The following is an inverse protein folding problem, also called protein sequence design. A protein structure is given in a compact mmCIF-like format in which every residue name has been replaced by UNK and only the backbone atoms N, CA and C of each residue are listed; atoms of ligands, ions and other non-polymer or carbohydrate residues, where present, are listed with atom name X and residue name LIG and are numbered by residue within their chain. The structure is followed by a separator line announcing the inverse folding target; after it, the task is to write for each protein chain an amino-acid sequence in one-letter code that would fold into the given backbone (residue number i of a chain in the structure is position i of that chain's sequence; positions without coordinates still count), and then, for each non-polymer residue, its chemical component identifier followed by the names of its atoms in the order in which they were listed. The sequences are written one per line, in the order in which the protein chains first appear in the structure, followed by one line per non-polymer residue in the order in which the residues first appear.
data_IF_806057765637
#
_entry.id   IF_806057765637
#
_cell.length_a   1.000
_cell.length_b   1.000
_cell.length_c   1.000
_cell.angle_alpha   90.00
_cell.angle_beta   90.00
_cell.angle_gamma   90.00
#
_symmetry.space_group_name_H-M   'P 1'
#
loop_
_entity.id
_entity.type
_entity.pdbx_description
1 polymer ?
#
# COMPACT_ATOMS: atom_id res chain seq x y z
N UNK A 1 -11.63 23.08 16.53
CA UNK A 1 -10.19 23.35 15.51
C UNK A 1 -9.55 24.61 14.84
N UNK A 2 -8.26 24.50 14.88
CA UNK A 2 -7.68 25.40 14.80
C UNK A 2 -7.61 26.34 13.63
N UNK A 3 -8.23 27.21 13.37
CA UNK A 3 -9.03 27.46 11.45
C UNK A 3 -7.72 28.28 10.76
N UNK A 4 -6.66 28.51 10.94
CA UNK A 4 -5.60 28.73 9.84
C UNK A 4 -5.05 27.52 9.66
N UNK A 5 -5.01 26.13 10.20
CA UNK A 5 -4.33 24.91 9.90
C UNK A 5 -5.53 24.14 9.21
N UNK A 6 -6.85 24.89 8.95
CA UNK A 6 -7.66 23.96 7.97
C UNK A 6 -8.15 24.98 6.86
N UNK A 7 -7.27 23.99 5.54
CA UNK A 7 -7.75 24.44 4.05
C UNK A 7 -8.98 23.74 3.72
N UNK A 8 -10.53 24.21 3.53
CA UNK A 8 -11.36 23.70 3.27
C UNK A 8 -11.30 23.55 1.33
N UNK A 9 -11.98 22.25 0.52
CA UNK A 9 -11.60 22.09 -0.43
C UNK A 9 -12.55 22.01 -1.50
N UNK A 10 -12.92 22.69 -2.61
CA UNK A 10 -14.10 22.90 -3.43
C UNK A 10 -15.11 21.62 -3.36
N UNK A 11 -16.11 21.25 -3.42
CA UNK A 11 -16.83 20.01 -3.71
C UNK A 11 -16.39 19.27 -5.13
N UNK A 12 -16.02 20.15 -5.68
CA UNK A 12 -15.96 19.71 -7.09
C UNK A 12 -14.77 18.97 -7.29
N UNK A 13 -13.46 19.55 -6.29
CA UNK A 13 -12.02 19.54 -6.27
C UNK A 13 -12.07 17.37 -6.79
N UNK A 14 -12.62 16.57 -6.41
CA UNK A 14 -12.54 15.35 -7.06
C UNK A 14 -12.98 15.01 -8.47
N UNK A 15 -13.87 15.69 -9.26
CA UNK A 15 -14.77 15.89 -10.23
C UNK A 15 -13.70 16.67 -11.48
N UNK A 16 -13.12 18.02 -11.01
CA UNK A 16 -12.04 18.66 -11.89
C UNK A 16 -10.43 17.90 -11.79
N UNK A 17 -9.98 17.39 -10.92
CA UNK A 17 -9.21 16.86 -10.56
C UNK A 17 -7.79 17.65 -10.37
N UNK A 18 -8.23 19.01 -9.23
CA UNK A 18 -7.97 19.69 -8.74
C UNK A 18 -7.18 20.85 -9.96
N UNK A 19 -8.10 20.72 -11.08
CA UNK A 19 -7.50 22.21 -11.92
C UNK A 19 -7.47 23.45 -11.93
N UNK A 20 -7.69 23.96 -10.17
CA UNK A 20 -7.51 25.13 -9.64
C UNK A 20 -6.92 25.04 -8.52
N UNK A 21 -6.14 24.27 -8.57
CA UNK A 21 -4.73 24.21 -7.65
C UNK A 21 -4.96 24.39 -6.47
N UNK A 22 -5.68 23.54 -5.70
CA UNK A 22 -6.32 23.77 -4.17
C UNK A 22 -5.42 22.65 -3.36
N UNK A 23 -4.99 21.82 -3.79
CA UNK A 23 -3.92 21.10 -2.83
C UNK A 23 -2.07 21.41 -3.21
N UNK A 24 -2.28 22.88 -3.40
CA UNK A 24 -1.11 23.45 -3.95
C UNK A 24 -0.08 23.50 -2.20
N UNK A 25 -0.58 23.80 -1.51
CA UNK A 25 0.40 23.59 -0.10
C UNK A 25 0.48 22.46 0.45
N UNK A 26 -0.28 21.47 -0.24
CA UNK A 26 0.16 19.95 0.30
C UNK A 26 1.19 19.62 -0.55
N UNK A 27 1.17 19.82 -2.07
CA UNK A 27 2.30 19.25 -3.08
C UNK A 27 4.27 20.25 -3.06
N UNK A 28 3.14 21.56 -1.72
CA UNK A 28 4.44 22.35 -1.75
C UNK A 28 5.70 21.36 -0.37
N UNK A 29 4.42 20.79 0.48
CA UNK A 29 5.10 20.38 1.36
C UNK A 29 5.66 18.70 1.03
N UNK A 30 5.34 18.33 0.15
CA UNK A 30 5.81 17.32 -0.66
C UNK A 30 6.98 17.55 -1.24
N UNK A 31 7.21 18.15 -2.13
CA UNK A 31 7.94 18.09 -3.53
C UNK A 31 9.30 17.65 -3.12
N UNK A 32 10.42 18.06 -1.68
CA UNK A 32 11.71 17.46 -1.29
C UNK A 32 11.89 16.55 -0.51
N UNK A 33 10.02 15.62 -0.65
CA UNK A 33 10.13 14.13 0.52
C UNK A 33 10.19 12.80 -0.77
N UNK A 34 11.29 11.81 0.05
CA UNK A 34 11.53 10.62 -0.61
C UNK A 34 10.19 9.79 -0.70
N UNK A 35 9.20 9.68 0.64
CA UNK A 35 8.25 9.08 0.66
C UNK A 35 7.34 9.86 0.81
N UNK A 36 6.15 9.86 0.57
CA UNK A 36 4.60 10.41 0.87
C UNK A 36 3.81 9.24 0.96
N UNK A 37 3.24 8.95 2.03
CA UNK A 37 2.45 7.90 2.19
C UNK A 37 1.45 8.63 2.41
N UNK A 38 -0.26 8.26 1.90
CA UNK A 38 -1.52 8.89 1.93
C UNK A 38 -2.76 7.25 2.43
N UNK A 39 -2.38 7.68 4.01
CA UNK A 39 -3.61 6.25 4.35
C UNK A 39 -4.84 6.03 4.35
N UNK A 40 -5.13 5.16 3.94
CA UNK A 40 -6.95 4.97 4.16
C UNK A 40 -7.52 4.64 5.95
N UNK A 41 -8.56 5.21 5.72
CA UNK A 41 -9.20 5.12 7.33
C UNK A 41 -10.36 3.72 7.00
N UNK A 42 -10.47 3.52 5.71
CA UNK A 42 -11.02 2.10 5.70
C UNK A 42 -10.50 1.77 4.35
N UNK A 43 -10.92 0.31 3.97
CA UNK A 43 -9.89 -0.17 2.43
C UNK A 43 -11.04 -0.22 1.66
N UNK A 44 -12.47 0.69 1.76
CA UNK A 44 -13.60 0.58 1.01
C UNK A 44 -14.39 1.78 0.32
N UNK A 45 -13.49 2.80 0.91
CA UNK A 45 -13.97 4.20 0.74
C UNK A 45 -13.79 4.32 -0.92
N UNK A 46 -14.44 5.37 -1.55
CA UNK A 46 -14.47 5.86 -2.57
C UNK A 46 -13.96 6.93 -3.01
N UNK A 47 -14.10 8.34 -2.30
CA UNK A 47 -13.48 9.16 -2.04
C UNK A 47 -12.29 9.43 -1.61
N UNK A 48 -11.80 8.70 -0.53
CA UNK A 48 -10.34 8.64 -0.01
C UNK A 48 -9.65 7.76 -1.25
N UNK A 49 -9.90 6.78 -2.11
CA UNK A 49 -9.21 6.15 -3.04
C UNK A 49 -8.90 7.36 -4.77
N UNK A 50 -10.20 8.41 -4.49
CA UNK A 50 -9.88 9.11 -5.39
C UNK A 50 -8.72 10.55 -4.63
N UNK A 51 -8.52 10.75 -3.66
CA UNK A 51 -7.55 12.03 -3.13
C UNK A 51 -6.17 11.26 -3.59
N UNK A 52 -6.06 9.55 -2.89
CA UNK A 52 -4.82 9.03 -2.77
C UNK A 52 -4.28 9.19 -4.43
N UNK A 53 -5.57 8.39 -5.65
CA UNK A 53 -5.32 8.91 -6.84
C UNK A 53 -4.75 10.32 -7.49
N UNK A 54 -5.44 10.82 -7.21
CA UNK A 54 -4.84 12.83 -7.49
C UNK A 54 -3.71 13.13 -6.87
N UNK A 55 -3.82 12.97 -5.67
CA UNK A 55 -2.37 13.47 -5.13
C UNK A 55 -1.09 12.62 -5.88
N UNK A 56 -1.16 11.13 -5.65
CA UNK A 56 -0.60 11.03 -6.93
C UNK A 56 0.04 10.69 -8.22
N UNK A 57 -1.24 10.82 -9.30
CA UNK A 57 -1.45 11.61 -10.28
C UNK A 57 -0.49 12.96 -10.27
N UNK A 58 -0.51 14.03 -8.95
CA UNK A 58 -0.01 15.35 -9.23
C UNK A 58 1.54 15.17 -9.10
N UNK A 59 1.93 14.65 -8.22
CA UNK A 59 3.02 14.35 -7.26
C UNK A 59 4.09 13.67 -8.45
N UNK A 60 3.41 12.54 -9.39
CA UNK A 60 4.58 12.75 -10.42
C UNK A 60 4.26 13.26 -12.03
N UNK A 61 3.28 14.42 -11.68
CA UNK A 61 3.50 15.01 -13.19
C UNK A 61 4.51 16.59 -12.80
N UNK A 62 4.20 16.50 -11.50
CA UNK A 62 4.51 18.29 -10.82
C UNK A 62 6.32 18.08 -9.94
N UNK A 63 6.78 16.60 -9.55
CA UNK A 63 7.50 16.86 -8.18
C UNK A 63 7.96 15.27 -8.36
N UNK A 64 8.33 14.91 -9.92
CA UNK A 64 9.17 13.56 -10.41
C UNK A 64 9.26 12.46 -9.42
N UNK A 65 8.10 11.70 -8.50
CA UNK A 65 7.75 11.18 -8.35
C UNK A 65 7.70 9.89 -9.31
N UNK A 66 8.70 8.75 -8.95
CA UNK A 66 9.30 7.79 -10.10
C UNK A 66 8.32 6.66 -9.52
N UNK A 67 7.54 6.23 -8.41
CA UNK A 67 6.64 4.75 -8.38
C UNK A 67 5.96 5.41 -7.19
N UNK A 68 4.56 4.15 -7.97
CA UNK A 68 3.36 4.20 -7.28
C UNK A 68 3.55 2.57 -6.24
N UNK A 69 3.71 3.04 -4.78
CA UNK A 69 3.75 1.68 -3.72
C UNK A 69 2.42 1.69 -3.68
N UNK A 70 1.89 0.19 -3.79
CA UNK A 70 0.76 -0.01 -3.29
C UNK A 70 0.79 -1.08 -1.97
N UNK A 71 0.55 0.01 -0.59
CA UNK A 71 1.54 -0.64 0.37
C UNK A 71 0.81 -1.56 1.37
N UNK A 72 -0.33 -2.09 0.87
CA UNK A 72 -1.00 -3.71 1.59
C UNK A 72 -1.08 -4.70 -0.03
N UNK A 73 -0.07 -4.35 -0.74
CA UNK A 73 -0.31 -5.04 -1.61
C UNK A 73 1.12 -6.04 -1.72
N UNK A 74 0.86 -7.68 -2.13
CA UNK A 74 2.27 -8.08 -2.51
C UNK A 74 3.24 -7.55 -3.44
N UNK A 75 4.41 -8.02 -3.11
CA UNK A 75 5.21 -7.67 -4.39
C UNK A 75 5.05 -8.54 -6.00
N UNK A 76 4.28 -9.89 -5.92
CA UNK A 76 4.53 -10.70 -6.84
C UNK A 76 3.16 -10.13 -7.61
N UNK A 77 2.11 -9.67 -6.62
CA UNK A 77 0.54 -10.06 -6.99
C UNK A 77 0.60 -8.62 -7.89
N UNK A 78 1.28 -7.66 -7.32
CA UNK A 78 1.30 -6.26 -8.24
C UNK A 78 2.56 -6.20 -9.30
N UNK A 79 3.05 -7.51 -9.25
CA UNK A 79 4.16 -7.16 -10.67
C UNK A 79 3.68 -7.35 -11.81
N UNK A 80 2.21 -8.16 -12.60
CA UNK A 80 1.68 -7.96 -13.59
C UNK A 80 0.97 -6.68 -13.71
N UNK A 81 0.88 -5.44 -12.82
CA UNK A 81 0.30 -4.25 -12.79
C UNK A 81 1.75 -3.82 -13.30
N UNK A 82 2.46 -3.69 -12.51
CA UNK A 82 3.83 -3.47 -13.33
C UNK A 82 4.39 -3.52 -14.47
N UNK A 83 4.60 -4.64 -14.76
CA UNK A 83 4.79 -5.23 -16.06
C UNK A 83 3.57 -4.39 -17.40
N UNK A 84 2.33 -4.30 -16.83
CA UNK A 84 1.28 -3.76 -17.80
C UNK A 84 2.19 -2.20 -18.13
N UNK A 85 2.04 -1.00 -17.03
CA UNK A 85 2.54 0.01 -16.80
C UNK A 85 4.18 0.07 -17.43
N UNK A 86 4.93 -0.22 -17.46
CA UNK A 86 6.47 0.00 -17.60
C UNK A 86 6.74 -1.16 -18.93
N UNK A 87 5.98 -2.07 -19.54
CA UNK A 87 6.53 -2.78 -20.40
C UNK A 87 5.22 -2.98 -21.37
N UNK A 88 4.42 -2.60 -21.17
CA UNK A 88 3.15 -2.01 -22.35
C UNK A 88 2.53 -3.38 -22.39
N UNK A 89 2.69 -4.66 -21.73
CA UNK A 89 2.58 -5.84 -22.25
C UNK A 89 0.97 -6.09 -21.46
N UNK A 90 0.08 -6.65 -22.22
CA UNK A 90 -1.09 -7.10 -21.69
C UNK A 90 -2.22 -5.62 -22.24
N UNK A 91 -3.26 -5.83 -21.93
CA UNK A 91 -4.43 -5.01 -21.82
C UNK A 91 -4.78 -4.61 -20.21
N UNK A 92 -5.97 -3.91 -20.17
CA UNK A 92 -6.90 -4.10 -19.03
C UNK A 92 -7.53 -5.25 -18.39
N UNK A 93 -8.22 -5.78 -19.50
CA UNK A 93 -8.90 -6.94 -18.95
C UNK A 93 -7.90 -8.31 -18.61
N UNK A 94 -6.72 -8.21 -18.63
CA UNK A 94 -5.55 -8.71 -18.26
C UNK A 94 -5.55 -8.90 -16.66
N UNK A 95 -5.20 -7.05 -16.45
CA UNK A 95 -5.79 -6.77 -14.60
C UNK A 95 -6.91 -7.07 -14.01
N UNK A 96 -7.96 -7.30 -14.53
CA UNK A 96 -8.83 -8.18 -14.14
C UNK A 96 -8.84 -9.55 -13.75
N UNK A 97 -9.27 -9.55 -12.82
CA UNK A 97 -9.27 -11.54 -12.57
C UNK A 97 -10.85 -11.50 -12.26
N UNK A 98 -11.38 -12.54 -13.32
CA UNK A 98 -12.17 -13.66 -13.69
C UNK A 98 -12.32 -14.78 -12.11
N UNK A 99 -13.94 -14.86 -12.07
CA UNK A 99 -14.20 -15.52 -10.40
C UNK A 99 -14.35 -15.24 -9.15
N UNK A 100 -14.60 -16.09 -8.52
CA UNK A 100 -14.23 -15.82 -6.83
C UNK A 100 -13.09 -14.79 -6.13
N UNK A 101 -13.34 -13.81 -5.64
CA UNK A 101 -11.71 -13.52 -5.03
C UNK A 101 -11.09 -14.08 -4.00
N UNK A 102 -10.20 -14.61 -3.96
CA UNK A 102 -9.60 -14.94 -2.54
C UNK A 102 -9.09 -13.31 -1.83
N UNK A 103 -9.53 -13.53 -0.60
CA UNK A 103 -9.29 -12.38 0.24
C UNK A 103 -8.07 -11.37 0.10
N UNK A 104 -6.69 -12.45 -0.72
CA UNK A 104 -5.86 -11.45 -1.45
C UNK A 104 -6.22 -10.74 -2.79
N UNK A 105 -7.14 -10.73 -3.57
CA UNK A 105 -7.70 -10.17 -4.52
C UNK A 105 -8.57 -8.77 -4.63
N UNK A 106 -8.67 -7.88 -3.34
CA UNK A 106 -9.41 -6.66 -2.72
C UNK A 106 -8.39 -5.67 -3.47
N UNK A 107 -7.35 -5.54 -3.59
CA UNK A 107 -6.01 -4.61 -4.28
C UNK A 107 -6.49 -4.49 -5.83
N UNK A 108 -6.76 -4.94 -6.68
CA UNK A 108 -7.05 -5.65 -8.27
C UNK A 108 -8.78 -4.99 -8.35
N UNK A 109 -9.16 -5.34 -7.97
CA UNK A 109 -10.78 -5.63 -8.15
C UNK A 109 -11.27 -4.24 -8.31
N UNK A 110 -10.78 -2.94 -8.70
CA UNK A 110 -11.45 -1.55 -8.91
C UNK A 110 -11.17 -1.41 -10.35
N UNK A 111 -12.66 -1.37 -10.99
CA UNK A 111 -12.33 -0.35 -12.32
C UNK A 111 -12.16 1.06 -12.11
N UNK A 112 -12.14 1.75 -10.94
CA UNK A 112 -11.72 2.58 -10.35
C UNK A 112 -10.07 3.05 -10.66
N UNK A 113 -9.57 1.66 -10.60
CA UNK A 113 -7.67 1.84 -10.93
C UNK A 113 -7.48 1.37 -11.82
N UNK A 114 -7.99 0.95 -12.79
CA UNK A 114 -8.03 0.59 -14.65
C UNK A 114 -7.36 1.76 -14.83
N UNK A 115 -8.45 3.08 -14.87
CA UNK A 115 -7.96 4.29 -15.29
C UNK A 115 -6.66 4.69 -14.81
N UNK A 116 -6.28 4.56 -13.44
CA UNK A 116 -5.34 5.12 -12.86
C UNK A 116 -4.20 4.30 -13.13
N UNK A 117 -3.98 3.28 -13.49
CA UNK A 117 -2.72 1.94 -14.51
C UNK A 117 -2.87 2.22 -15.78
N UNK A 118 -3.82 2.97 -16.65
CA UNK A 118 -4.14 3.29 -17.88
C UNK A 118 -3.13 4.75 -18.13
N UNK A 119 -3.41 5.44 -16.90
CA UNK A 119 -3.26 6.85 -17.58
C UNK A 119 -1.44 6.62 -17.20
N UNK A 120 -0.48 5.84 -16.13
CA UNK A 120 0.54 5.57 -16.01
C UNK A 120 1.21 5.22 -17.17
N UNK A 121 0.57 4.47 -17.53
CA UNK A 121 0.94 3.41 -18.38
C UNK A 121 1.13 4.45 -19.71
N UNK A 122 -0.07 5.41 -20.07
CA UNK A 122 0.53 6.00 -21.10
C UNK A 122 1.69 7.57 -20.81
N UNK A 123 1.35 7.55 -19.91
CA UNK A 123 2.52 8.40 -19.18
C UNK A 123 4.12 7.65 -19.13
N UNK A 124 4.50 6.61 -19.46
CA UNK A 124 5.24 5.99 -19.16
C UNK A 124 5.32 5.67 -21.03
N UNK A 125 4.68 5.71 -21.76
CA UNK A 125 4.76 5.29 -22.84
C UNK A 125 6.14 5.16 -24.09
N UNK A 126 6.91 6.87 -23.78
CA UNK A 126 8.19 7.48 -24.54
C UNK A 126 9.12 7.37 -23.52
N UNK A 127 9.32 6.81 -22.18
CA UNK A 127 10.04 7.36 -21.24
C UNK A 127 11.23 6.00 -21.38
N UNK A 128 12.57 7.02 -21.24
CA UNK A 128 13.69 5.62 -21.04
C UNK A 128 13.27 4.66 -19.41
N UNK A 129 13.21 2.75 -19.50
CA UNK A 129 13.13 2.52 -18.46
C UNK A 129 13.50 2.51 -16.94
N UNK A 130 14.23 3.85 -16.95
CA UNK A 130 15.02 4.06 -15.89
C UNK A 130 13.89 4.93 -14.90
N UNK A 131 13.19 6.02 -16.03
CA UNK A 131 12.15 7.21 -15.68
C UNK A 131 10.68 6.56 -16.22
N UNK A 132 10.35 5.65 -15.98
CA UNK A 132 9.67 4.47 -16.12
C UNK A 132 8.94 5.70 -14.49
N UNK A 133 7.40 5.54 -14.59
CA UNK A 133 7.05 5.42 -13.21
C UNK A 133 6.48 4.07 -12.80
N UNK A 134 6.70 3.26 -12.00
CA UNK A 134 6.76 1.39 -11.62
C UNK A 134 5.43 1.81 -10.61
N UNK A 135 4.40 0.53 -10.56
CA UNK A 135 3.28 0.80 -9.80
C UNK A 135 3.60 -0.70 -9.27
N UNK A 136 4.09 -0.73 -7.82
CA UNK A 136 4.46 -2.32 -7.22
C UNK A 136 3.80 -1.78 -5.99
N UNK A 137 3.21 -3.62 -5.89
CA UNK A 137 3.29 -4.06 -3.88
C UNK A 137 4.77 -3.98 -3.14
N UNK A 138 4.23 -3.62 -2.13
CA UNK A 138 5.09 -4.00 -0.69
C UNK A 138 4.67 -4.94 -0.34
N UNK A 139 3.73 -5.21 0.18
CA UNK A 139 3.13 -6.68 1.55
C UNK A 139 4.20 -8.25 0.85
N UNK A 140 3.25 -8.70 1.89
CA UNK A 140 4.18 -10.16 1.52
C UNK A 140 3.57 -11.04 1.10
N UNK A 141 4.39 -11.72 0.22
CA UNK A 141 3.73 -12.65 -0.47
C UNK A 141 4.08 -14.05 0.18
N UNK A 142 2.61 -15.15 -0.44
CA UNK A 142 2.51 -16.42 0.06
C UNK A 142 4.12 -17.27 -0.58
N UNK A 143 4.96 -18.21 0.25
CA UNK A 143 5.45 -18.59 -0.18
C UNK A 143 5.87 -19.77 -1.21
N UNK A 144 4.44 -20.35 -1.04
CA UNK A 144 3.84 -21.03 -2.25
C UNK A 144 3.60 -20.38 -3.78
N UNK A 145 3.27 -18.95 -3.58
CA UNK A 145 3.38 -18.02 -5.07
C UNK A 145 4.62 -17.84 -5.08
N UNK A 146 5.42 -17.80 -4.62
CA UNK A 146 6.75 -17.37 -5.09
C UNK A 146 7.49 -18.36 -5.54
N UNK A 147 7.40 -19.91 -5.50
CA UNK A 147 7.71 -20.88 -6.00
C UNK A 147 7.13 -21.13 -7.10
N UNK A 148 5.45 -21.00 -7.26
CA UNK A 148 5.24 -20.95 -8.51
C UNK A 148 5.55 -19.66 -9.59
N UNK A 149 5.49 -18.81 -9.20
CA UNK A 149 6.19 -17.59 -10.35
C UNK A 149 7.73 -17.53 -10.52
N UNK A 150 8.49 -18.21 -10.04
CA UNK A 150 10.12 -18.43 -10.36
C UNK A 150 9.74 -20.02 -11.13
N UNK A 151 9.26 -20.57 -10.71
CA UNK A 151 8.81 -21.77 -11.45
C UNK A 151 8.32 -21.55 -12.89
N UNK A 152 7.71 -21.00 -13.60
CA UNK A 152 6.68 -20.04 -14.41
C UNK A 152 7.95 -19.84 -15.24
N UNK A 153 8.72 -18.86 -14.40
CA UNK A 153 10.24 -18.18 -15.33
C UNK A 153 11.19 -18.96 -15.69
N UNK A 154 11.62 -20.12 -15.12
CA UNK A 154 12.05 -20.99 -15.06
C UNK A 154 11.93 -22.11 -16.79
N UNK A 155 10.68 -22.30 -16.36
CA UNK A 155 10.34 -22.91 -17.95
C UNK A 155 10.02 -22.47 -19.08
N UNK A 156 9.94 -20.85 -18.53
CA UNK A 156 9.96 -20.11 -20.06
C UNK A 156 11.04 -19.64 -20.85
N UNK A 157 12.27 -20.45 -19.73
CA UNK A 157 13.66 -19.42 -20.18
C UNK A 157 14.74 -21.08 -20.47
N UNK A 158 13.71 -22.25 -20.27
CA UNK A 158 14.31 -23.28 -20.64
C UNK A 158 15.61 -24.04 -19.41
N UNK A 159 15.55 -23.23 -18.26
CA UNK A 159 16.22 -23.76 -16.93
C UNK A 159 16.08 -24.89 -16.64
N UNK A 160 16.28 -26.00 -16.95
CA UNK A 160 16.49 -27.62 -16.63
C UNK A 160 17.09 -27.67 -15.03
N UNK A 161 18.21 -26.94 -14.75
CA UNK A 161 18.86 -27.61 -13.41
C UNK A 161 17.91 -27.02 -12.16
N UNK A 162 17.03 -25.86 -12.26
CA UNK A 162 16.05 -25.75 -11.79
C UNK A 162 14.96 -26.61 -11.06
N UNK A 163 14.59 -27.43 -12.11
CA UNK A 163 13.28 -28.59 -11.92
C UNK A 163 13.32 -29.47 -10.73
N UNK A 164 14.45 -29.83 -10.20
CA UNK A 164 14.46 -30.62 -9.10
C UNK A 164 14.61 -29.72 -7.75
N UNK A 165 15.36 -29.25 -7.31
CA UNK A 165 15.29 -28.16 -6.82
C UNK A 165 14.07 -27.35 -6.60
N UNK A 166 13.04 -27.07 -7.51
CA UNK A 166 12.00 -25.90 -7.52
C UNK A 166 10.57 -27.29 -7.31
N UNK A 167 10.41 -28.51 -7.36
CA UNK A 167 9.71 -29.60 -7.26
C UNK A 167 9.98 -29.96 -5.43
N UNK A 168 11.35 -30.01 -5.03
CA UNK A 168 11.49 -30.16 -3.91
C UNK A 168 11.13 -28.67 -2.39
N UNK A 169 11.21 -27.93 -3.42
CA UNK A 169 10.93 -27.12 -2.54
C UNK A 169 8.82 -26.83 -2.45
N UNK A 170 7.86 -27.21 -3.59
CA UNK A 170 7.21 -27.49 -3.65
C UNK A 170 6.62 -27.93 -2.55
N UNK A 171 7.68 -29.34 -2.56
CA UNK A 171 7.05 -30.37 -1.71
C UNK A 171 7.39 -30.27 -0.52
N UNK A 172 8.19 -29.18 0.28
CA UNK A 172 8.65 -28.65 1.55
C UNK A 172 7.58 -27.75 1.90
N UNK A 173 7.15 -26.65 0.99
CA UNK A 173 6.39 -25.71 1.39
C UNK A 173 4.68 -26.22 1.38
N UNK A 174 4.27 -27.44 0.67
CA UNK A 174 3.14 -27.91 1.41
C UNK A 174 2.60 -28.54 2.85
N UNK A 175 3.96 -28.54 3.63
CA UNK A 175 4.05 -28.92 5.03
C UNK A 175 3.73 -27.70 5.49
N UNK A 176 3.90 -26.28 5.37
CA UNK A 176 3.26 -25.20 5.95
C UNK A 176 1.99 -25.36 6.63
N UNK A 177 2.16 -25.05 8.09
CA UNK A 177 1.01 -25.38 8.90
C UNK A 177 0.17 -26.41 9.38
N UNK A 178 1.17 -27.66 9.08
CA UNK A 178 1.31 -29.15 9.78
C UNK A 178 2.41 -29.24 10.45
N UNK A 179 2.06 -30.17 11.28
CA UNK A 179 2.72 -30.94 12.47
C UNK A 179 4.22 -31.69 12.26
N UNK A 180 4.32 -31.19 10.87
CA UNK A 180 5.32 -31.96 10.28
C UNK A 180 6.60 -30.45 10.63
N UNK A 181 7.78 -31.00 11.09
CA UNK A 181 9.04 -29.86 11.07
C UNK A 181 9.43 -29.44 9.61
N UNK A 182 9.46 -28.52 9.18
CA UNK A 182 9.89 -28.07 7.78
C UNK A 182 11.53 -27.00 8.51
N UNK A 183 12.53 -27.98 7.63
CA UNK A 183 13.69 -27.39 7.93
C UNK A 183 14.08 -26.35 7.06
N UNK A 184 14.28 -25.26 8.12
CA UNK A 184 14.33 -23.41 7.57
C UNK A 184 15.96 -23.47 6.55
N UNK A 185 16.86 -24.01 7.14
CA UNK A 185 18.09 -23.88 6.83
C UNK A 185 18.03 -24.68 5.53
N UNK A 186 17.18 -25.36 4.92
CA UNK A 186 17.36 -26.27 3.57
C UNK A 186 16.40 -25.27 3.00
N UNK A 187 15.49 -24.92 3.23
CA UNK A 187 14.40 -23.88 2.43
C UNK A 187 15.56 -22.76 1.55
N UNK A 188 16.24 -22.19 2.56
CA UNK A 188 17.54 -21.11 2.51
C UNK A 188 18.07 -21.98 1.45
N UNK A 189 18.81 -22.64 2.00
CA UNK A 189 20.04 -23.49 0.72
C UNK A 189 19.19 -24.02 -0.59
N UNK A 190 18.19 -24.62 -0.90
CA UNK A 190 17.73 -24.61 -1.95
C UNK A 190 16.78 -23.13 -2.63
N UNK A 191 16.94 -22.00 -1.92
CA UNK A 191 16.12 -21.15 -2.63
C UNK A 191 17.66 -20.35 -2.96
N UNK A 192 18.58 -20.68 -2.44
CA UNK A 192 19.82 -19.91 -3.02
C UNK A 192 20.38 -20.41 -4.44
N UNK A 193 19.85 -22.30 -4.15
CA UNK A 193 20.56 -22.35 -5.67
C UNK A 193 19.47 -22.07 -6.78
N UNK A 194 18.49 -22.01 -6.68
CA UNK A 194 17.44 -21.66 -7.47
C UNK A 194 17.50 -19.93 -7.86
N UNK A 195 18.52 -19.33 -7.18
CA UNK A 195 19.14 -17.82 -7.04
C UNK A 195 20.38 -18.02 -8.27
N UNK A 196 20.70 -18.70 -7.51
CA UNK A 196 22.40 -18.97 -8.42
C UNK A 196 21.64 -19.54 -10.26
N UNK A 197 20.62 -19.84 -10.17
CA UNK A 197 19.92 -20.54 -11.89
C UNK A 197 19.58 -19.40 -12.50
N UNK A 198 18.58 -18.57 -12.17
CA UNK A 198 17.56 -17.72 -12.44
C UNK A 198 18.97 -16.97 -12.87
N UNK A 199 19.67 -16.31 -12.10
CA UNK A 199 20.55 -15.71 -12.37
C UNK A 199 21.82 -15.72 -14.15
N UNK A 200 20.82 -16.63 -14.83
CA UNK A 200 21.45 -17.04 -15.73
C UNK A 200 20.76 -16.71 -17.35
N UNK A 201 19.22 -16.17 -16.59
CA UNK A 201 18.80 -15.74 -17.29
C UNK A 201 18.81 -14.04 -17.57
N UNK A 202 19.22 -13.77 -16.99
CA UNK A 202 19.86 -12.22 -17.21
C UNK A 202 20.13 -12.41 -18.61
N UNK A 203 20.01 -10.50 -19.00
CA UNK A 203 20.10 -10.17 -20.59
C UNK A 203 20.42 -8.92 -20.79
N UNK A 204 20.37 -8.12 -21.99
CA UNK A 204 20.36 -6.75 -22.01
C UNK A 204 19.05 -5.94 -21.61
N UNK A 205 18.20 -6.75 -21.74
CA UNK A 205 16.73 -6.12 -20.98
C UNK A 205 16.28 -5.86 -20.10
N UNK A 206 16.20 -4.65 -19.34
CA UNK A 206 15.94 -4.02 -18.21
C UNK A 206 14.77 -4.64 -17.48
N UNK A 207 13.38 -4.90 -18.47
CA UNK A 207 12.50 -5.18 -17.72
C UNK A 207 12.79 -6.70 -17.28
N UNK A 208 13.29 -7.77 -17.89
CA UNK A 208 13.99 -8.99 -17.73
C UNK A 208 14.70 -8.45 -16.20
N UNK A 209 15.78 -7.78 -16.39
CA UNK A 209 16.68 -8.01 -15.17
C UNK A 209 15.57 -7.33 -14.09
N UNK A 210 14.87 -6.50 -14.02
CA UNK A 210 14.11 -6.53 -12.91
C UNK A 210 12.85 -7.07 -12.15
N UNK A 211 12.74 -8.26 -13.55
CA UNK A 211 11.72 -9.49 -12.76
C UNK A 211 12.26 -10.90 -12.32
N UNK A 212 14.04 -10.25 -12.87
CA UNK A 212 15.00 -11.31 -12.09
C UNK A 212 15.12 -10.81 -10.35
N UNK A 213 15.68 -9.58 -10.77
CA UNK A 213 15.94 -9.02 -9.16
C UNK A 213 14.38 -8.97 -8.40
N UNK A 214 13.49 -9.05 -8.56
CA UNK A 214 12.28 -9.17 -7.94
C UNK A 214 12.34 -10.42 -7.30
N UNK A 215 12.46 -11.46 -8.20
CA UNK A 215 12.64 -13.19 -7.77
C UNK A 215 13.27 -13.27 -6.88
N UNK A 216 14.62 -12.87 -6.74
CA UNK A 216 15.89 -12.96 -6.39
C UNK A 216 15.78 -12.29 -4.95
N UNK A 217 15.08 -10.87 -4.49
CA UNK A 217 14.49 -10.64 -3.55
C UNK A 217 13.68 -10.94 -2.59
N UNK A 218 12.48 -11.99 -2.99
CA UNK A 218 11.44 -12.69 -3.21
C UNK A 218 12.17 -13.83 -2.17
N UNK A 219 12.88 -14.53 -3.31
CA UNK A 219 13.66 -15.53 -2.77
C UNK A 219 14.20 -15.52 -1.20
N UNK A 220 15.02 -14.71 -1.01
CA UNK A 220 16.24 -14.10 -0.14
C UNK A 220 15.10 -13.96 0.96
N UNK A 221 13.74 -13.65 0.67
CA UNK A 221 12.93 -13.60 2.31
C UNK A 221 12.48 -15.00 2.54
N UNK A 222 12.56 -15.72 1.67
CA UNK A 222 11.63 -17.47 1.75
C UNK A 222 11.66 -17.96 3.32
N UNK A 223 12.89 -18.14 3.01
CA UNK A 223 13.18 -18.88 4.72
C UNK A 223 12.55 -17.95 6.17
N UNK A 224 12.15 -17.11 6.39
CA UNK A 224 11.69 -16.03 7.00
C UNK A 224 9.79 -15.78 6.83
N UNK A 225 9.85 -16.38 5.93
CA UNK A 225 8.60 -16.35 5.29
C UNK A 225 7.86 -17.43 5.82
N UNK A 226 8.30 -18.59 5.65
CA UNK A 226 7.79 -20.00 5.95
C UNK A 226 7.42 -20.21 8.16
N UNK A 227 8.46 -19.59 8.40
CA UNK A 227 8.15 -19.39 9.25
C UNK A 227 7.38 -18.49 10.31
N UNK A 228 7.48 -17.55 9.34
CA UNK A 228 5.90 -16.28 9.65
C UNK A 228 4.59 -17.35 9.16
N UNK A 229 4.71 -18.13 8.35
CA UNK A 229 3.60 -18.42 7.85
C UNK A 229 2.66 -19.88 8.70
N UNK A 230 4.17 -19.78 9.61
CA UNK A 230 3.63 -20.75 10.36
C UNK A 230 3.32 -20.97 12.04
N UNK A 231 3.45 -19.20 11.85
CA UNK A 231 2.85 -18.53 13.29
C UNK A 231 1.52 -17.23 13.26
N UNK A 232 0.92 -17.96 13.39
CA UNK A 232 -0.36 -16.84 12.99
C UNK A 232 0.06 -14.93 14.25
N UNK A 233 0.15 -15.31 15.32
CA UNK A 233 0.64 -13.96 16.22
C UNK A 233 2.01 -13.39 15.37
N UNK A 234 2.92 -14.30 15.42
CA UNK A 234 4.01 -13.63 14.47
C UNK A 234 3.90 -12.84 13.28
N UNK A 235 2.35 -13.48 12.43
CA UNK A 235 1.84 -12.35 10.93
C UNK A 235 1.61 -11.59 10.99
N UNK A 236 1.46 -10.83 12.39
CA UNK A 236 1.04 -9.47 12.59
C UNK A 236 2.07 -8.82 13.14
N UNK A 237 3.06 -9.20 13.81
CA UNK A 237 4.09 -8.48 14.43
C UNK A 237 5.21 -8.26 13.46
N UNK A 238 5.07 -8.91 12.07
CA UNK A 238 6.99 -8.52 11.67
C UNK A 238 6.27 -8.21 10.01
N UNK A 239 4.84 -8.31 9.73
CA UNK A 239 4.39 -8.10 8.44
C UNK A 239 4.81 -6.44 8.06
N UNK A 240 4.70 -5.54 8.70
CA UNK A 240 4.85 -4.05 8.59
C UNK A 240 6.65 -4.04 8.48
N UNK A 241 7.41 -5.00 9.13
CA UNK A 241 8.55 -5.05 8.91
C UNK A 241 9.56 -5.37 7.21
N UNK A 242 8.17 -6.40 7.19
CA UNK A 242 8.97 -7.04 5.63
C UNK A 242 8.16 -5.76 4.87
N UNK A 243 7.56 -4.91 4.60
CA UNK A 243 6.82 -4.08 4.01
C UNK A 243 8.35 -2.99 3.91
N UNK A 244 8.28 -2.59 5.52
CA UNK A 244 9.74 -1.81 5.23
C UNK A 244 10.84 -2.49 4.34
N UNK A 245 11.39 -3.05 4.90
CA UNK A 245 12.34 -4.24 4.46
C UNK A 245 12.13 -4.00 2.60
N UNK A 246 10.82 -4.23 2.11
CA UNK A 246 10.15 -4.19 0.45
C UNK A 246 10.66 -3.06 0.03
N UNK A 247 10.22 -1.90 0.73
CA UNK A 247 10.16 -0.45 0.10
C UNK A 247 11.96 0.19 0.16
N UNK A 248 12.78 -0.68 1.71
CA UNK A 248 14.04 0.13 1.17
C UNK A 248 14.36 -0.81 0.48
N UNK A 249 14.59 -2.07 -0.45
CA UNK A 249 14.98 -2.57 -1.40
C UNK A 249 14.63 -1.75 -2.96
N UNK A 250 13.37 -0.96 -2.51
CA UNK A 250 13.02 -0.25 -3.72
C UNK A 250 13.75 0.79 -4.08
N UNK A 251 14.20 1.68 -2.57
CA UNK A 251 15.01 2.45 -2.60
C UNK A 251 16.70 2.09 -3.48
N UNK A 252 17.40 1.46 -2.18
CA UNK A 252 18.58 1.02 -2.45
C UNK A 252 19.14 0.09 -4.00
N UNK A 253 18.14 -0.62 -4.36
CA UNK A 253 18.72 -1.72 -5.20
C UNK A 253 17.72 -0.95 -6.51
N UNK A 254 16.90 -1.10 -6.61
CA UNK A 254 16.00 -0.36 -7.57
C UNK A 254 16.02 1.36 -8.36
N UNK A 255 16.67 1.68 -7.12
CA UNK A 255 16.76 3.01 -8.14
C UNK A 255 15.73 4.04 -7.76
N UNK A 256 14.34 3.84 -7.04
CA UNK A 256 13.27 4.65 -7.00
C UNK A 256 13.47 5.14 -5.61
N UNK A 257 13.69 6.49 -5.61
CA UNK A 257 14.01 7.19 -4.84
C UNK A 257 12.71 8.50 -4.50
N UNK A 258 12.14 8.72 -5.37
CA UNK A 258 10.76 9.23 -4.95
C UNK A 258 9.39 8.41 -5.16
N UNK A 259 8.42 8.23 -3.92
CA UNK A 259 7.56 7.44 -3.83
C UNK A 259 6.37 7.90 -3.67
N UNK A 260 4.91 7.61 -3.70
CA UNK A 260 3.77 7.87 -3.57
C UNK A 260 3.08 6.46 -3.09
N UNK A 261 3.41 6.30 -1.54
CA UNK A 261 2.32 5.09 -0.78
C UNK A 261 0.92 5.52 -0.79
N UNK A 262 -0.01 4.41 -1.54
CA UNK A 262 -1.25 4.39 -1.32
C UNK A 262 -1.87 2.96 -1.44
N UNK A 263 -3.53 2.81 -0.65
CA UNK A 263 -4.09 1.27 -0.63
C UNK A 263 -2.66 0.51 0.31
N UNK A 264 -2.31 1.61 1.72
CA UNK A 264 -2.93 1.09 2.99
C UNK A 264 -3.51 1.76 4.03
N UNK A 265 -3.75 1.16 4.62
CA UNK A 265 -4.13 1.63 5.93
C UNK A 265 -3.74 2.85 6.64
N UNK A 266 -4.43 4.07 7.40
CA UNK A 266 -4.38 4.67 8.61
C UNK A 266 -2.57 4.01 9.30
N UNK A 267 -3.48 2.67 9.56
CA UNK A 267 -2.78 1.88 10.89
C UNK A 267 -1.33 1.46 10.52
N UNK A 268 -1.24 1.33 9.18
CA UNK A 268 0.37 1.03 8.51
C UNK A 268 1.07 2.32 8.19
N UNK A 269 0.65 3.53 7.33
CA UNK A 269 1.50 4.42 7.47
C UNK A 269 1.86 5.35 8.35
N UNK A 270 0.96 5.45 10.00
CA UNK A 270 1.12 6.06 10.88
C UNK A 270 2.67 6.39 11.58
N UNK A 271 3.23 7.53 11.70
CA UNK A 271 4.69 8.31 12.04
C UNK A 271 5.18 7.35 14.01
N UNK A 272 3.82 7.17 14.21
CA UNK A 272 3.83 6.85 15.55
C UNK A 272 2.75 5.28 16.13
N UNK A 273 2.86 4.23 16.49
CA UNK A 273 2.06 3.57 16.69
C UNK A 273 0.80 3.99 17.69
N UNK A 274 -0.10 3.78 16.85
CA UNK A 274 -1.29 4.73 18.11
C UNK A 274 -2.84 3.38 18.29
N UNK A 275 -2.45 2.44 17.23
CA UNK A 275 -3.29 1.15 17.81
C UNK A 275 -3.23 0.38 18.28
N UNK A 276 -2.50 0.35 19.29
CA UNK A 276 -1.82 -0.44 20.47
C UNK A 276 -3.14 -1.09 21.09
N UNK A 277 -3.99 -0.61 21.18
CA UNK A 277 -5.24 -1.63 22.21
C UNK A 277 -5.88 -2.66 21.24
N UNK A 278 -5.23 -2.68 19.96
CA UNK A 278 -6.30 -3.49 19.03
C UNK A 278 -5.00 -4.44 18.54
N UNK A 279 -3.85 -3.99 18.15
CA UNK A 279 -3.07 -4.78 17.34
C UNK A 279 -1.85 -4.67 18.08
N UNK A 280 -1.80 -4.21 19.29
CA UNK A 280 -0.80 -4.51 20.76
C UNK A 280 0.49 -3.52 20.04
N UNK A 281 1.57 -3.36 20.60
CA UNK A 281 2.53 -2.45 20.28
C UNK A 281 3.89 -2.92 19.68
N UNK A 282 3.26 -3.06 18.74
CA UNK A 282 4.44 -3.27 17.13
C UNK A 282 4.67 -2.23 16.17
N UNK A 283 5.34 -2.20 15.65
CA UNK A 283 5.63 -0.66 14.77
C UNK A 283 5.23 -1.09 13.83
N UNK A 284 4.31 -0.24 13.19
CA UNK A 284 3.92 0.03 11.70
C UNK A 284 5.29 0.59 10.54
N UNK A 285 5.02 0.01 9.83
CA UNK A 285 6.05 0.55 8.21
C UNK A 285 6.37 1.88 8.49
N UNK A 286 5.09 2.93 8.63
CA UNK A 286 5.10 4.77 8.74
C UNK A 286 6.02 4.84 9.81
N UNK A 287 6.04 3.92 10.83
CA UNK A 287 7.31 4.04 11.53
C UNK A 287 8.60 3.57 12.05
N UNK A 288 8.42 2.16 11.11
CA UNK A 288 9.93 2.22 10.94
C UNK A 288 10.38 3.67 9.50
N UNK A 289 9.73 4.15 8.61
CA UNK A 289 9.93 4.91 7.32
C UNK A 289 9.98 6.36 8.09
N UNK A 290 9.59 6.75 9.11
CA UNK A 290 9.20 7.99 9.87
C UNK A 290 11.00 7.74 10.80
N UNK A 291 11.05 6.81 11.55
CA UNK A 291 12.63 7.13 12.04
C UNK A 291 13.84 6.81 11.04
N UNK A 292 13.93 6.16 9.62
CA UNK A 292 14.48 5.95 8.75
C UNK A 292 15.19 7.05 7.87
N UNK A 293 14.07 7.43 7.17
CA UNK A 293 14.07 8.91 6.58
C UNK A 293 13.44 10.17 7.06
N UNK A 294 13.05 10.22 8.45
CA UNK A 294 12.88 11.57 8.95
C UNK A 294 12.22 12.57 8.51
N UNK A 295 12.43 13.50 8.34
CA UNK A 295 12.07 14.86 7.40
C UNK A 295 11.59 14.43 6.12
N UNK A 296 12.32 13.69 5.57
CA UNK A 296 11.87 12.91 4.18
C UNK A 296 10.56 11.90 3.81
N UNK A 297 10.04 11.52 5.15
CA UNK A 297 8.55 10.91 5.33
C UNK A 297 7.72 12.35 5.29
N UNK A 298 6.83 11.84 4.59
CA UNK A 298 5.48 12.67 4.60
C UNK A 298 4.64 11.71 4.77
N UNK A 299 3.79 11.19 5.70
CA UNK A 299 2.65 10.82 6.48
C UNK A 299 0.80 11.49 6.15
N UNK A 300 0.52 11.14 5.64
CA UNK A 300 -1.24 11.92 5.74
C UNK A 300 -1.77 10.87 5.32
N UNK A 301 -2.89 10.99 6.83
CA UNK A 301 -3.86 10.16 7.46
C UNK A 301 -5.25 10.41 6.64
N UNK A 302 -6.53 9.71 6.25
CA UNK A 302 -8.03 10.53 5.86
C UNK A 302 -8.23 10.12 7.27
N UNK A 303 -9.65 10.44 6.90
CA UNK A 303 -10.83 10.39 8.27
C UNK A 303 -12.02 11.10 7.23
N UNK A 304 -13.17 10.34 7.54
CA UNK A 304 -14.47 10.24 7.17
C UNK A 304 -15.37 10.23 8.77
N UNK A 305 -16.31 11.50 8.64
CA UNK A 305 -17.08 11.71 9.58
C UNK A 305 -18.95 10.39 9.22
N UNK A 306 -18.93 10.46 8.10
CA UNK A 306 -20.02 9.53 7.86
C UNK A 306 -20.69 8.91 6.63
N UNK A 307 -21.23 8.00 6.68
CA UNK A 307 -21.52 7.72 4.94
C UNK A 307 -21.22 5.96 5.39
N UNK A 308 -20.58 4.94 4.27
CA UNK A 308 -20.57 3.78 4.43
C UNK A 308 -19.32 3.21 3.37
N UNK A 309 -18.74 1.96 2.99
CA UNK A 309 -17.59 1.57 2.40
C UNK A 309 -17.57 0.23 2.68
N UNK A 310 -17.25 0.18 1.26
CA UNK A 310 -17.23 -1.32 0.98
C UNK A 310 -16.40 -2.65 1.74
N UNK A 311 -16.87 -3.65 2.50
CA UNK A 311 -16.11 -4.47 2.75
C UNK A 311 -15.76 -5.51 2.38
N UNK A 312 -15.84 -6.35 0.95
CA UNK A 312 -15.69 -7.27 0.23
C UNK A 312 -17.61 -8.39 0.09
N UNK A 313 -17.34 -9.13 -0.94
CA UNK A 313 -18.42 -9.43 -1.23
C UNK A 313 -20.06 -9.11 -1.36
N UNK A 314 -20.26 -8.31 -1.78
CA UNK A 314 -21.25 -7.54 -2.48
C UNK A 314 -21.94 -6.82 -0.82
N UNK A 315 -21.37 -6.54 0.12
CA UNK A 315 -20.99 -6.00 1.85
C UNK A 315 -20.96 -4.23 1.40
N UNK A 316 -21.86 -3.81 2.62
CA UNK A 316 -20.96 -2.72 3.18
C UNK A 316 -21.51 -2.41 4.15
N UNK A 317 -20.77 -1.43 5.19
CA UNK A 317 -20.70 -0.94 6.21
C UNK A 317 -20.88 0.30 6.46
N UNK A 318 -20.72 0.65 7.50
CA UNK A 318 -20.82 1.96 8.03
C UNK A 318 -20.10 2.72 9.00
N UNK A 319 -19.87 3.84 8.16
CA UNK A 319 -18.59 4.38 9.50
C UNK A 319 -19.53 5.05 10.72
N UNK A 320 -18.36 4.59 11.84
CA UNK A 320 -18.81 4.47 12.91
C UNK A 320 -19.25 6.40 13.42
N UNK A 321 -19.89 6.33 14.06
CA UNK A 321 -20.28 8.08 14.64
C UNK A 321 -20.27 7.56 15.66
N UNK A 322 -19.39 8.98 16.39
CA UNK A 322 -18.97 9.72 17.90
C UNK A 322 -18.33 10.55 18.17
N UNK A 323 -19.16 11.36 19.24
CA UNK A 323 -18.81 12.59 19.55
C UNK A 323 -17.41 13.17 19.60
N UNK A 324 -16.28 12.10 19.84
CA UNK A 324 -14.69 11.47 20.03
C UNK A 324 -14.07 11.39 18.82
N UNK A 325 -15.01 10.82 17.77
CA UNK A 325 -14.15 10.83 17.02
C UNK A 325 -13.85 11.84 15.91
N UNK A 326 -12.41 11.68 15.63
CA UNK A 326 -11.88 13.16 14.87
C UNK A 326 -12.66 13.88 13.65
N UNK A 327 -12.98 12.77 12.71
CA UNK A 327 -13.66 12.99 11.59
C UNK A 327 -14.91 13.40 11.96
N UNK A 328 -16.17 13.32 13.54
CA UNK A 328 -16.92 13.91 13.70
C UNK A 328 -16.54 15.29 14.48
N UNK A 329 -15.87 15.47 15.07
CA UNK A 329 -15.09 16.80 15.25
C UNK A 329 -14.85 17.68 14.62
N UNK A 330 -14.09 17.69 13.44
CA UNK A 330 -13.92 18.55 12.62
C UNK A 330 -15.25 18.35 11.27
N UNK A 331 -15.80 17.57 11.17
CA UNK A 331 -17.00 17.75 10.69
C UNK A 331 -18.18 18.64 11.15
N UNK A 332 -18.09 18.91 12.53
CA UNK A 332 -19.05 19.72 13.11
C UNK A 332 -18.37 21.62 13.23
N UNK A 333 -17.18 21.97 12.95
CA UNK A 333 -16.69 22.39 13.28
C UNK A 333 -16.72 23.57 11.66
N UNK A 334 -16.86 23.00 10.53
CA UNK A 334 -16.85 23.34 9.10
C UNK A 334 -18.45 22.74 8.33
N UNK A 335 -18.83 23.20 7.19
CA UNK A 335 -19.52 22.66 6.31
C UNK A 335 -19.02 22.51 5.30
N UNK A 336 -18.08 22.41 5.09
CA UNK A 336 -17.10 21.56 3.66
C UNK A 336 -17.71 20.02 3.63
N UNK A 337 -17.26 19.54 2.02
CA UNK A 337 -17.50 18.12 1.86
C UNK A 337 -15.78 17.97 2.10
N UNK A 338 -14.87 18.67 1.98
CA UNK A 338 -13.74 17.99 1.57
C UNK A 338 -12.51 19.29 2.39
N UNK A 339 -11.92 18.83 2.99
CA UNK A 339 -10.36 19.40 3.47
C UNK A 339 -9.31 18.98 4.02
N UNK A 340 -8.33 19.61 4.27
CA UNK A 340 -7.27 19.00 5.09
C UNK A 340 -6.43 19.67 6.05
N UNK A 341 -6.49 19.19 6.80
CA UNK A 341 -5.60 19.62 8.24
C UNK A 341 -4.38 19.26 8.40
N UNK A 342 -3.96 20.20 8.18
CA UNK A 342 -1.84 20.25 8.34
C UNK A 342 -1.93 20.36 9.46
N UNK A 343 -0.73 19.86 9.44
CA UNK A 343 0.18 19.56 11.18
C UNK A 343 0.93 21.18 11.56
N UNK A 344 0.59 21.81 11.83
CA UNK A 344 1.46 22.56 12.84
C UNK A 344 1.11 22.65 14.41
N UNK A 345 2.01 23.07 15.25
CA UNK A 345 1.77 23.18 16.87
C UNK A 345 0.29 23.19 16.81
N UNK A 346 -0.29 24.13 16.85
CA UNK A 346 -2.04 24.31 17.07
C UNK A 346 -2.79 23.28 16.95
N UNK A 347 -2.44 22.56 15.54
CA UNK A 347 -3.33 21.05 14.56
C UNK A 347 -2.74 19.95 15.58
N UNK A 348 -1.30 19.79 16.08
CA UNK A 348 -0.92 19.13 16.91
C UNK A 348 -1.53 19.16 18.11
N UNK A 349 -1.41 20.09 19.06
CA UNK A 349 -2.44 20.41 20.08
C UNK A 349 -3.93 19.70 20.26
N UNK A 350 -4.45 20.51 19.33
CA UNK A 350 -5.63 19.71 19.36
C UNK A 350 -6.22 18.29 18.80
N UNK A 351 -5.40 17.63 17.86
CA UNK A 351 -5.37 16.61 17.74
C UNK A 351 -4.78 15.05 18.70
N UNK A 352 -3.83 16.28 19.75
CA UNK A 352 -3.76 15.21 20.56
C UNK A 352 -4.31 15.24 21.93
N UNK A 353 -5.68 15.76 21.86
CA UNK A 353 -6.96 15.08 23.14
C UNK A 353 -6.59 14.27 23.34
N UNK A 354 -7.00 13.80 24.68
CA UNK A 354 -6.57 12.13 25.05
C UNK A 354 -8.17 11.64 24.44
N UNK A 355 -9.24 12.12 24.50
CA UNK A 355 -10.29 11.52 24.18
C UNK A 355 -10.63 11.38 22.49
N UNK A 356 -9.81 12.05 21.73
CA UNK A 356 -9.80 11.82 20.62
C UNK A 356 -9.66 10.54 19.74
N UNK A 357 -10.73 10.11 19.12
CA UNK A 357 -10.58 8.63 18.35
C UNK A 357 -10.18 8.85 16.53
N UNK A 358 -9.61 7.83 16.21
CA UNK A 358 -9.80 7.56 14.90
C UNK A 358 -10.53 6.44 14.19
N UNK A 359 -11.30 6.31 12.90
CA UNK A 359 -11.89 5.52 12.33
C UNK A 359 -10.73 4.29 12.04
N UNK A 360 -11.12 2.69 12.04
CA UNK A 360 -10.57 1.97 11.64
C UNK A 360 -11.40 1.01 10.61
N UNK A 361 -11.45 0.92 9.24
CA UNK A 361 -12.24 0.11 9.22
C UNK A 361 -11.61 -0.56 7.78
N UNK A 362 -12.13 -2.27 8.03
CA UNK A 362 -11.39 -3.64 7.20
C UNK A 362 -13.16 -4.27 7.10
N UNK A 363 -12.80 -5.41 6.34
CA UNK A 363 -13.57 -6.41 6.33
C UNK A 363 -14.30 -7.16 7.22
N UNK A 364 -15.71 -7.43 7.54
CA UNK A 364 -16.08 -8.52 8.58
C UNK A 364 -16.84 -7.44 9.49
N UNK A 365 -16.53 -6.25 9.66
CA UNK A 365 -17.42 -5.78 10.34
C UNK A 365 -18.34 -5.09 10.14
N UNK A 366 -19.69 -4.79 10.96
CA UNK A 366 -20.94 -4.12 11.00
C UNK A 366 -20.68 -2.26 10.82
N UNK A 367 -19.80 -1.66 11.26
CA UNK A 367 -19.19 -0.92 11.48
C UNK A 367 -17.82 -0.82 11.89
N UNK A 368 -17.43 0.78 11.27
CA UNK A 368 -15.44 0.69 11.43
C UNK A 368 -15.73 0.98 13.20
N UNK A 369 -14.67 0.42 13.43
CA UNK A 369 -13.71 0.51 15.11
C UNK A 369 -13.23 1.82 15.17
N UNK A 370 -13.65 2.27 16.03
CA UNK A 370 -12.93 3.26 17.25
C UNK A 370 -11.35 3.02 17.90
N UNK A 371 -10.55 4.28 17.11
CA UNK A 371 -9.13 3.72 17.71
C UNK A 371 -8.99 5.01 18.79
N UNK A 372 -8.73 4.35 19.72
CA UNK A 372 -8.17 5.58 20.91
C UNK A 372 -6.36 5.56 20.72
N UNK A 373 -6.38 7.01 20.42
CA UNK A 373 -4.92 7.48 19.82
C UNK A 373 -4.10 7.49 21.10
N UNK A 374 -4.59 7.88 22.19
CA UNK A 374 -3.98 8.17 23.66
C UNK A 374 -3.75 9.16 23.26
N UNK A 375 -4.36 10.66 22.74
CA UNK A 375 -3.64 11.73 22.77
C UNK A 375 -2.02 11.40 21.67
N UNK A 376 -2.26 10.71 20.56
CA UNK A 376 -0.99 10.77 19.68
C UNK A 376 -1.48 10.77 18.41
N UNK A 377 -2.61 11.26 17.96
CA UNK A 377 -3.05 11.71 16.69
C UNK A 377 -2.41 12.51 15.77
N UNK A 378 -1.78 13.21 16.32
CA UNK A 378 -1.23 14.35 15.95
C UNK A 378 0.47 14.01 16.00
N UNK A 379 0.98 12.84 16.38
CA UNK A 379 2.31 12.36 16.45
C UNK A 379 2.36 11.16 15.17
N UNK A 380 0.92 10.85 14.52
CA UNK A 380 0.41 9.59 14.26
C UNK A 380 0.86 10.38 12.40
N UNK A 381 0.36 11.57 12.09
CA UNK A 381 0.44 12.09 10.40
C UNK A 381 0.64 13.60 10.57
N UNK A 382 1.38 13.77 9.34
CA UNK A 382 1.91 15.31 9.02
C UNK A 382 0.62 16.17 8.43
N UNK A 383 -0.47 15.03 8.02
CA UNK A 383 -1.71 15.94 7.51
C UNK A 383 -2.60 14.85 7.67
N UNK A 384 -4.31 15.27 7.79
CA UNK A 384 -5.36 14.94 7.65
C UNK A 384 -6.43 15.36 6.74
N UNK A 385 -6.46 14.16 5.23
CA UNK A 385 -7.77 14.73 4.73
C UNK A 385 -8.90 14.53 5.67
N UNK A 386 -9.78 15.25 5.61
CA UNK A 386 -10.91 14.83 6.10
C UNK A 386 -12.05 14.41 4.88
N UNK A 387 -12.93 13.89 5.03
CA UNK A 387 -14.06 13.63 4.11
C UNK A 387 -15.39 13.72 5.04
N UNK A 388 -16.43 14.46 4.84
CA UNK A 388 -17.48 14.65 5.20
C UNK A 388 -18.28 13.61 5.14
N UNK A 389 -18.54 12.74 4.13
CA UNK A 389 -19.93 12.14 3.32
C UNK A 389 -18.72 10.72 2.60
N UNK A 390 -19.25 9.96 3.05
CA UNK A 390 -17.89 8.65 2.01
C UNK A 390 -19.13 7.79 1.46
N UNK A 391 -18.94 6.83 0.05
CA UNK A 391 -19.63 5.84 -0.42
C UNK A 391 -18.61 5.45 -0.66
N UNK A 392 -18.98 3.17 -0.53
CA UNK A 392 -18.40 2.70 -1.34
C UNK A 392 -18.02 2.68 -2.54
N UNK A 393 -16.88 1.64 -3.06
CA UNK A 393 -16.58 1.42 -4.09
C UNK A 393 -17.90 0.83 -4.53
N UNK A 394 -17.51 1.22 -6.27
CA UNK A 394 -18.13 0.37 -7.33
C UNK A 394 -18.23 -1.01 -7.55
N UNK A 395 -19.83 -1.61 -7.43
CA UNK A 395 -19.62 -2.97 -7.78
C UNK A 395 -19.62 -3.46 -9.03
N UNK A 396 -18.87 -4.65 -9.57
CA UNK A 396 -19.02 -4.69 -11.00
C UNK A 396 -20.29 -4.98 -11.99
N UNK A 397 -21.70 -4.85 -10.68
CA UNK A 397 -22.83 -4.60 -10.88
C UNK A 397 -23.34 -3.24 -11.19
N UNK A 398 -22.94 -2.18 -10.46
CA UNK A 398 -23.06 -0.39 -11.09
C UNK A 398 -22.23 -0.56 -12.24
#
# INVERSE_FOLDING_TARGET
MPEKSFVTLSDSILIKGDSDNELSVLYEQARNKKIVAIGEVTHGTREVLAFQKLIAVNLVKRHDFNCIVLGEVSLLDAYKINDFVVNQRGTTNDLMIEGKPKVREMAYRQLDMLEFYSWIRDFNKNRPFNDKVWVIGTDIDDPREIVAFVKAHCQFYYLRESKAILEKLIYDLKKIGQSNKITIKTIEEDANQVIKVIEKSRNGVDSVNLKIDLMIHVLKSLPQLVVFSSDADLKYKIRDKFIFENINWLIDSCKKDKMVIIKAHNFHINKRTIYTEVFGKFLSFGEYLSRRYQKTYLSIGTEVQQGRFYTGATTFSKIAEHKHKIGTVIGSDTKALYGILFHDSLAKEFLNKPLYTISYGTVNYKSSLLINSKGMLGDAFDALIFIRNSSPYRSEKD
#
